data_IF_581891156864
#
_entry.id   IF_581891156864
#
_cell.length_a   1.000
_cell.length_b   1.000
_cell.length_c   1.000
_cell.angle_alpha   90.00
_cell.angle_beta   90.00
_cell.angle_gamma   90.00
#
_symmetry.space_group_name_H-M   'P 1'
#
loop_
_entity.id
_entity.type
_entity.pdbx_description
1 polymer ?
#
# COMPACT_ATOMS: atom_id res chain seq x y z
N UNK A 1 -18.29 34.25 -11.66
CA UNK A 1 -17.53 33.82 -11.55
C UNK A 1 -18.30 32.65 -10.66
N UNK A 2 -17.87 31.58 -10.89
CA UNK A 2 -18.66 30.55 -10.08
C UNK A 2 -17.58 29.42 -9.48
N UNK A 3 -17.53 30.13 -8.04
CA UNK A 3 -17.00 29.47 -6.96
C UNK A 3 -16.65 27.77 -6.86
N UNK A 4 -15.45 27.31 -7.49
CA UNK A 4 -15.91 25.50 -7.46
C UNK A 4 -15.34 25.42 -5.74
N UNK A 5 -16.16 25.96 -4.97
CA UNK A 5 -16.46 25.22 -3.71
C UNK A 5 -15.77 23.66 -3.85
N UNK A 6 -14.32 22.71 -3.54
CA UNK A 6 -13.99 21.85 -3.35
C UNK A 6 -15.42 20.98 -2.58
N UNK A 7 -15.51 20.16 -3.31
CA UNK A 7 -16.81 18.81 -2.61
C UNK A 7 -16.22 18.05 -1.46
N UNK A 8 -17.29 18.10 -0.56
CA UNK A 8 -16.54 17.18 0.69
C UNK A 8 -16.83 15.76 -0.21
N UNK A 9 -15.48 15.03 0.29
CA UNK A 9 -14.96 13.83 -0.06
C UNK A 9 -15.82 13.24 1.07
N UNK A 10 -16.31 12.18 0.42
CA UNK A 10 -17.72 11.18 0.98
C UNK A 10 -16.93 10.06 2.09
N UNK A 11 -16.66 9.92 2.78
CA UNK A 11 -16.45 8.93 4.21
C UNK A 11 -16.48 7.40 4.16
N UNK A 12 -17.34 7.14 3.34
CA UNK A 12 -17.66 5.99 2.71
C UNK A 12 -16.38 5.91 1.59
N UNK A 13 -16.15 6.25 0.65
CA UNK A 13 -15.38 6.26 -0.31
C UNK A 13 -13.72 6.18 0.21
N UNK A 14 -13.53 7.34 1.14
CA UNK A 14 -12.18 6.95 2.27
C UNK A 14 -11.99 5.69 2.68
N UNK A 15 -13.08 4.94 3.82
CA UNK A 15 -13.19 3.76 4.21
C UNK A 15 -12.84 2.62 3.08
N UNK A 16 -13.34 2.88 1.58
CA UNK A 16 -13.22 1.78 0.23
C UNK A 16 -11.63 2.05 0.04
N UNK A 17 -11.48 3.31 0.33
CA UNK A 17 -9.92 3.49 -0.40
C UNK A 17 -9.04 2.92 0.68
N UNK A 18 -9.18 3.11 1.73
CA UNK A 18 -7.95 2.74 2.64
C UNK A 18 -8.60 0.78 2.80
N UNK A 19 -9.58 0.25 2.96
CA UNK A 19 -9.65 -0.57 3.36
C UNK A 19 -9.20 -1.58 1.44
N UNK A 20 -8.88 -1.01 0.20
CA UNK A 20 -8.09 -1.44 -0.98
C UNK A 20 -6.58 -1.62 -0.73
N UNK A 21 -6.31 0.08 -0.30
CA UNK A 21 -4.85 0.42 -0.27
C UNK A 21 -4.38 -0.62 1.14
N UNK A 22 -5.02 -0.48 2.31
CA UNK A 22 -4.56 -1.91 2.58
C UNK A 22 -4.30 -3.67 2.67
N UNK A 23 -4.99 -3.71 1.45
CA UNK A 23 -5.67 -4.78 0.71
C UNK A 23 -3.92 -4.99 0.06
N UNK A 24 -3.71 -4.25 -0.77
CA UNK A 24 -2.89 -4.65 -1.75
C UNK A 24 -1.53 -4.13 -1.13
N UNK A 25 -1.53 -3.01 -0.13
CA UNK A 25 -0.25 -3.01 0.82
C UNK A 25 0.53 -3.70 1.35
N UNK A 26 -0.56 -4.82 2.30
CA UNK A 26 -0.31 -6.13 2.88
C UNK A 26 -0.03 -6.88 1.84
N UNK A 27 -0.11 -7.04 0.73
CA UNK A 27 0.45 -8.29 -0.49
C UNK A 27 1.74 -7.55 -0.76
N UNK A 28 1.98 -6.54 -1.13
CA UNK A 28 3.35 -6.22 -1.18
C UNK A 28 4.17 -6.30 0.18
N UNK A 29 4.00 -6.11 0.96
CA UNK A 29 4.36 -6.15 2.26
C UNK A 29 5.25 -7.55 2.24
N UNK A 30 4.00 -8.42 2.09
CA UNK A 30 4.50 -10.33 2.15
C UNK A 30 5.32 -10.47 0.71
N UNK A 31 5.44 -9.72 -0.43
CA UNK A 31 5.96 -10.22 -1.22
C UNK A 31 7.23 -9.59 -1.18
N UNK A 32 7.53 -8.39 -0.35
CA UNK A 32 8.89 -7.50 0.06
C UNK A 32 10.29 -8.60 0.66
N UNK A 33 9.44 -9.56 1.84
CA UNK A 33 10.65 -9.86 2.33
C UNK A 33 11.14 -10.99 1.64
N UNK A 34 9.98 -12.25 1.02
CA UNK A 34 10.64 -13.45 0.32
C UNK A 34 12.08 -12.41 -0.68
N UNK A 35 11.63 -11.58 -1.37
CA UNK A 35 12.63 -10.83 -2.53
C UNK A 35 13.36 -10.05 -1.85
N UNK A 36 13.53 -9.48 -0.73
CA UNK A 36 14.82 -8.97 0.03
C UNK A 36 15.71 -10.08 0.01
N UNK A 37 15.24 -10.78 0.67
CA UNK A 37 16.09 -12.42 0.80
C UNK A 37 16.85 -12.99 -0.48
N UNK A 38 15.54 -13.37 -1.33
CA UNK A 38 16.16 -13.74 -2.26
C UNK A 38 17.25 -13.35 -3.23
N UNK A 39 16.90 -12.33 -3.62
CA UNK A 39 17.73 -11.11 -4.87
C UNK A 39 19.10 -10.61 -3.98
N UNK A 40 18.57 -10.03 -2.97
CA UNK A 40 19.96 -9.00 -1.92
C UNK A 40 20.31 -10.00 -1.35
N UNK A 41 20.18 -11.19 -0.41
CA UNK A 41 20.93 -12.33 0.56
C UNK A 41 21.44 -13.17 -0.65
N UNK A 42 20.77 -13.62 -1.42
CA UNK A 42 20.96 -15.31 -2.39
C UNK A 42 22.04 -14.45 -3.68
N UNK A 43 21.58 -13.55 -4.25
CA UNK A 43 22.29 -13.12 -5.41
C UNK A 43 23.00 -12.28 -5.26
N UNK A 44 22.90 -11.62 -4.53
CA UNK A 44 24.18 -10.47 -4.18
C UNK A 44 25.28 -10.25 -2.75
N UNK A 45 25.08 -11.33 -2.31
CA UNK A 45 25.56 -12.02 -1.00
C UNK A 45 25.54 -10.77 -0.04
N UNK A 46 24.36 -10.06 0.45
CA UNK A 46 24.36 -8.67 1.26
C UNK A 46 24.08 -9.57 2.50
N UNK A 47 24.99 -8.94 3.50
CA UNK A 47 24.51 -9.67 4.87
C UNK A 47 22.47 -9.56 5.56
N UNK A 48 22.34 -9.77 6.69
CA UNK A 48 21.16 -9.52 7.25
C UNK A 48 20.57 -7.90 8.12
N UNK A 49 21.80 -7.53 8.06
CA UNK A 49 22.38 -6.63 8.75
C UNK A 49 21.67 -5.50 7.83
N UNK A 50 22.41 -5.35 6.34
CA UNK A 50 22.45 -4.48 5.31
C UNK A 50 20.59 -4.62 4.77
N UNK A 51 20.03 -5.69 4.73
CA UNK A 51 19.10 -5.83 4.28
C UNK A 51 17.83 -5.18 5.30
N UNK A 52 18.01 -5.54 6.58
CA UNK A 52 17.76 -5.02 7.81
C UNK A 52 17.63 -3.11 7.94
N UNK A 53 18.56 -2.99 7.66
CA UNK A 53 19.12 -1.53 7.26
C UNK A 53 18.10 -0.43 6.00
N UNK A 54 18.27 -1.43 4.91
CA UNK A 54 17.12 -1.05 3.80
C UNK A 54 15.95 -0.99 4.28
N UNK A 55 15.64 -2.34 4.83
CA UNK A 55 13.67 -2.72 5.37
C UNK A 55 13.67 -0.83 6.07
N UNK A 56 14.55 -0.70 7.35
CA UNK A 56 14.45 0.26 8.15
C UNK A 56 14.00 1.38 7.54
N UNK A 57 14.87 1.88 6.67
CA UNK A 57 15.03 2.81 5.59
C UNK A 57 13.91 3.32 5.01
N UNK A 58 13.27 2.20 4.52
CA UNK A 58 12.21 2.23 3.75
C UNK A 58 10.87 2.82 4.37
N UNK A 59 10.86 2.12 5.75
CA UNK A 59 10.12 2.72 6.38
C UNK A 59 10.04 3.68 7.25
N UNK A 60 11.30 4.22 7.50
CA UNK A 60 11.47 5.68 8.06
C UNK A 60 11.29 6.43 6.60
N UNK A 61 11.44 6.57 5.66
CA UNK A 61 10.80 7.19 4.17
C UNK A 61 9.13 7.37 4.68
N UNK A 62 8.73 6.90 5.36
CA UNK A 62 6.95 6.87 5.09
C UNK A 62 6.73 8.34 5.78
N UNK A 63 7.84 8.47 6.78
CA UNK A 63 7.50 9.87 8.05
C UNK A 63 7.78 11.13 7.48
N UNK A 64 8.48 10.86 5.89
CA UNK A 64 8.21 12.40 5.27
C UNK A 64 6.56 12.23 4.27
N UNK A 65 5.79 12.09 4.64
CA UNK A 65 4.35 12.07 4.20
C UNK A 65 4.00 13.52 4.54
N UNK A 66 4.28 13.57 5.72
CA UNK A 66 4.02 15.35 5.70
C UNK A 66 4.68 15.91 5.08
N UNK A 67 6.36 16.54 4.86
CA UNK A 67 6.76 17.07 4.38
C UNK A 67 6.20 17.51 2.49
N UNK A 68 6.15 15.88 2.29
CA UNK A 68 5.83 15.74 0.64
C UNK A 68 4.30 16.50 0.40
N UNK A 69 3.60 16.37 1.56
CA UNK A 69 2.49 16.78 1.06
C UNK A 69 1.65 18.30 1.42
N UNK A 70 2.81 18.72 1.87
CA UNK A 70 3.50 20.43 2.14
C UNK A 70 3.59 21.02 0.50
N UNK A 71 4.40 20.15 0.00
CA UNK A 71 5.14 20.50 -1.05
C UNK A 71 4.40 20.01 -2.42
N UNK A 72 3.57 19.16 -2.42
CA UNK A 72 3.06 18.65 -3.57
C UNK A 72 1.23 18.80 -3.61
N UNK A 73 0.94 19.09 -2.65
CA UNK A 73 -0.62 18.61 -2.09
C UNK A 73 -0.97 17.64 -1.22
N UNK A 74 -1.91 17.61 -0.19
CA UNK A 74 -2.13 16.28 0.16
C UNK A 74 -3.18 15.22 -0.78
N UNK A 75 -3.83 16.14 -1.33
CA UNK A 75 -4.64 14.92 -1.99
C UNK A 75 -4.12 14.77 -3.63
N UNK A 76 -3.25 15.45 -3.71
CA UNK A 76 -2.72 14.64 -5.09
C UNK A 76 -1.35 13.68 -4.94
N UNK A 77 -0.42 14.20 -3.86
CA UNK A 77 0.30 12.81 -3.15
C UNK A 77 -0.25 11.63 -2.97
N UNK A 78 -1.61 11.70 -2.07
CA UNK A 78 -2.44 10.85 -1.88
C UNK A 78 -2.80 9.89 -3.11
N UNK A 79 -3.30 10.71 -4.12
CA UNK A 79 -3.96 9.97 -5.24
C UNK A 79 -2.27 9.00 -5.95
N UNK A 80 -1.24 9.56 -6.22
CA UNK A 80 -0.13 9.17 -6.98
C UNK A 80 0.44 7.81 -5.61
N UNK A 81 0.48 7.89 -4.61
CA UNK A 81 0.65 7.41 -3.73
C UNK A 81 -0.28 5.94 -3.34
N UNK A 82 -1.47 5.88 -3.96
CA UNK A 82 -2.58 4.72 -4.12
C UNK A 82 -2.74 4.30 -5.05
N UNK A 83 -2.50 5.32 -6.31
CA UNK A 83 -2.30 4.87 -7.52
C UNK A 83 -0.60 3.79 -7.99
N UNK A 84 0.51 4.26 -7.35
CA UNK A 84 1.48 3.53 -7.46
C UNK A 84 1.39 2.52 -6.75
N UNK A 85 0.81 1.90 -5.27
CA UNK A 85 0.58 1.02 -4.67
C UNK A 85 -0.09 -0.08 -5.63
N UNK A 86 -1.39 0.44 -6.27
CA UNK A 86 -1.99 -0.73 -7.13
C UNK A 86 -1.53 -0.85 -8.14
N UNK A 87 -0.32 0.09 -9.11
CA UNK A 87 0.05 -0.40 -10.05
C UNK A 87 0.74 -1.00 -9.49
N UNK A 88 1.89 -1.11 -9.09
CA UNK A 88 3.00 -1.68 -8.33
C UNK A 88 2.30 -3.30 -8.43
N UNK A 89 1.47 -3.53 -7.51
CA UNK A 89 0.96 -4.68 -7.00
C UNK A 89 0.28 -5.05 -8.55
N UNK A 90 -0.44 -4.54 -9.37
CA UNK A 90 -0.80 -5.30 -11.00
C UNK A 90 0.52 -5.47 -11.54
N UNK A 91 1.69 -4.83 -11.68
CA UNK A 91 2.63 -5.11 -12.50
C UNK A 91 3.41 -6.71 -12.10
N UNK A 92 3.34 -6.28 -10.73
CA UNK A 92 3.79 -7.57 -10.28
C UNK A 92 3.35 -9.27 -10.61
N UNK A 93 1.99 -8.90 -10.47
CA UNK A 93 0.87 -10.05 -10.98
C UNK A 93 0.87 -10.07 -12.53
N UNK A 94 1.02 -9.20 -12.91
CA UNK A 94 1.43 -9.83 -14.79
C UNK A 94 2.38 -9.59 -15.19
N UNK A 95 3.64 -9.48 -14.45
CA UNK A 95 5.32 -9.47 -14.86
C UNK A 95 5.31 -11.10 -14.19
N UNK A 96 6.51 -11.91 -15.08
CA UNK A 96 6.81 -12.98 -14.47
C UNK A 96 8.52 -13.40 -15.02
N UNK A 97 9.21 -11.98 -15.16
CA UNK A 97 10.43 -12.42 -16.19
C UNK A 97 11.66 -12.19 -15.11
N UNK A 98 11.65 -11.23 -13.82
CA UNK A 98 12.97 -11.14 -13.25
C UNK A 98 12.59 -10.77 -12.17
N UNK A 99 12.83 -11.37 -10.73
CA UNK A 99 13.17 -10.76 -9.59
C UNK A 99 13.64 -9.69 -9.54
N UNK A 100 14.54 -9.29 -9.60
CA UNK A 100 15.05 -7.50 -9.55
C UNK A 100 14.11 -6.86 -9.52
N UNK A 101 13.12 -6.56 -10.82
CA UNK A 101 11.81 -5.82 -11.46
C UNK A 101 11.29 -6.42 -10.23
N UNK A 102 10.70 -7.19 -9.58
CA UNK A 102 9.75 -7.33 -8.91
C UNK A 102 10.41 -7.19 -7.18
N UNK A 103 11.48 -6.80 -7.24
CA UNK A 103 11.83 -6.50 -6.10
C UNK A 103 11.97 -4.95 -5.81
N UNK A 104 12.17 -4.22 -6.93
CA UNK A 104 11.98 -2.62 -7.46
C UNK A 104 10.63 -2.18 -6.95
N UNK A 105 9.50 -3.41 -7.84
CA UNK A 105 7.77 -2.57 -7.61
C UNK A 105 7.48 -2.82 -6.14
N UNK A 106 8.05 -4.46 -5.58
CA UNK A 106 7.52 -4.30 -3.98
C UNK A 106 7.84 -3.19 -3.42
N UNK A 107 9.40 -2.65 -2.95
CA UNK A 107 9.99 -1.54 -2.76
C UNK A 107 9.28 -0.20 -3.42
N UNK A 108 8.61 0.23 -4.13
CA UNK A 108 8.32 1.02 -3.99
C UNK A 108 6.50 1.44 -4.47
N UNK A 109 6.23 0.58 -4.54
CA UNK A 109 4.73 -0.15 -4.22
C UNK A 109 4.64 -0.15 -2.41
N UNK A 110 5.64 -0.97 -1.86
CA UNK A 110 5.28 -0.14 0.03
C UNK A 110 5.78 0.49 0.48
N UNK A 111 6.60 1.45 0.06
CA UNK A 111 7.29 3.10 0.25
C UNK A 111 5.31 4.11 0.15
N UNK A 112 4.78 3.70 -1.09
CA UNK A 112 3.78 4.38 -1.60
C UNK A 112 2.53 4.08 -1.02
N UNK A 113 2.33 2.62 -0.46
CA UNK A 113 1.62 2.09 0.97
C UNK A 113 1.81 3.22 1.99
N UNK A 114 3.14 2.96 2.54
CA UNK A 114 3.71 3.23 3.64
C UNK A 114 2.82 5.04 3.82
N UNK A 115 3.09 5.95 2.49
CA UNK A 115 2.84 6.84 2.73
C UNK A 115 1.34 7.35 2.58
N UNK A 116 0.54 6.29 1.88
CA UNK A 116 -0.93 6.91 1.86
C UNK A 116 -1.40 6.72 3.15
N UNK A 117 -0.69 6.06 4.40
CA UNK A 117 -1.40 5.85 5.23
C UNK A 117 -1.63 7.29 6.42
N UNK A 118 -0.81 7.77 6.37
CA UNK A 118 -0.65 8.77 7.51
C UNK A 118 -1.35 10.00 6.39
N UNK A 119 -1.60 9.97 4.67
CA UNK A 119 -2.35 11.12 4.43
C UNK A 119 -3.98 10.44 4.36
N UNK A 120 -4.29 9.35 4.79
CA UNK A 120 -5.48 9.01 5.05
C UNK A 120 -6.13 9.33 6.16
N UNK A 121 -5.19 9.32 7.33
CA UNK A 121 -5.43 9.62 8.56
C UNK A 121 -5.80 10.77 9.12
N UNK A 122 -4.89 12.08 8.06
CA UNK A 122 -4.98 13.01 8.04
C UNK A 122 -6.34 13.65 7.38
N UNK A 123 -6.61 12.75 6.03
CA UNK A 123 -8.16 13.25 5.87
C UNK A 123 -9.50 12.94 6.49
N UNK A 124 -9.39 12.25 7.24
CA UNK A 124 -10.37 11.26 8.29
C UNK A 124 -10.23 12.56 9.67
N UNK A 125 -9.12 12.52 9.66
CA UNK A 125 -9.28 13.79 11.00
C UNK A 125 -9.09 15.32 10.79
N UNK A 126 -10.04 15.98 9.81
CA UNK A 126 -10.95 17.25 9.75
C UNK A 126 -10.46 17.68 10.51
N UNK A 127 -9.99 19.19 10.60
CA UNK A 127 -9.65 19.82 11.63
C UNK A 127 -10.54 20.12 12.70
N UNK A 128 -12.43 20.19 11.98
CA UNK A 128 -13.36 20.70 12.91
C UNK A 128 -14.01 19.14 13.59
N UNK A 129 -13.19 18.22 13.29
CA UNK A 129 -14.07 16.51 13.71
C UNK A 129 -13.56 16.29 14.92
N UNK A 130 -13.76 15.72 15.81
CA UNK A 130 -13.09 15.27 17.19
C UNK A 130 -12.49 13.88 16.63
N UNK A 131 -11.81 12.76 17.47
CA UNK A 131 -10.76 11.87 17.09
C UNK A 131 -11.97 10.82 16.86
N UNK A 132 -12.81 10.83 17.75
CA UNK A 132 -13.99 9.72 18.06
C UNK A 132 -14.96 10.56 16.85
N UNK A 133 -15.08 11.39 15.86
CA UNK A 133 -15.58 11.22 14.66
C UNK A 133 -14.99 10.57 13.17
N UNK A 134 -13.35 10.20 13.53
CA UNK A 134 -12.98 9.62 12.51
C UNK A 134 -12.87 8.35 12.70
N UNK A 135 -12.85 7.40 14.02
CA UNK A 135 -12.87 6.23 14.05
C UNK A 135 -13.68 5.44 13.22
N UNK A 136 -14.89 5.90 12.99
CA UNK A 136 -16.34 5.04 12.32
C UNK A 136 -15.92 4.97 10.48
N UNK A 137 -14.97 5.57 9.97
CA UNK A 137 -14.33 5.59 8.82
C UNK A 137 -12.71 4.53 8.48
N UNK A 138 -11.94 4.99 9.90
CA UNK A 138 -10.65 4.50 9.88
C UNK A 138 -11.05 2.97 10.23
N UNK A 139 -11.47 2.71 10.70
CA UNK A 139 -11.22 1.31 11.89
C UNK A 139 -11.89 -0.02 10.68
N UNK A 140 -13.43 -0.03 10.04
CA UNK A 140 -13.97 -0.44 9.16
C UNK A 140 -13.05 -1.12 8.12
N UNK A 141 -12.40 0.53 7.16
CA UNK A 141 -11.77 0.73 6.37
C UNK A 141 -10.07 -0.19 7.14
N UNK A 142 -9.76 0.01 7.66
CA UNK A 142 -7.89 -0.96 7.95
C UNK A 142 -8.84 -2.94 8.02
N UNK A 143 -9.80 -2.46 8.84
CA UNK A 143 -10.35 -3.95 9.33
C UNK A 143 -10.34 -4.40 8.33
N UNK A 144 -11.69 -3.93 7.19
CA UNK A 144 -12.17 -4.41 5.85
C UNK A 144 -10.51 -5.16 5.43
N UNK A 145 -9.82 -4.41 4.62
CA UNK A 145 -8.84 -4.62 4.23
C UNK A 145 -7.80 -5.84 4.87
N UNK A 146 -7.75 -5.78 5.95
CA UNK A 146 -7.35 -7.01 6.52
C UNK A 146 -7.86 -8.31 6.76
N UNK A 147 -8.91 -8.29 6.78
CA UNK A 147 -10.33 -9.30 6.68
C UNK A 147 -10.28 -10.07 5.23
N UNK A 148 -10.14 -8.78 4.09
CA UNK A 148 -10.07 -9.26 2.61
C UNK A 148 -8.92 -10.44 2.66
N UNK A 149 -7.86 -9.34 3.08
CA UNK A 149 -6.33 -9.80 2.77
C UNK A 149 -6.00 -11.45 3.26
N UNK A 150 -6.82 -11.53 4.78
CA UNK A 150 -7.06 -13.10 5.39
C UNK A 150 -8.05 -13.79 4.56
N UNK A 151 -9.13 -13.58 4.27
CA UNK A 151 -9.41 -14.05 3.68
C UNK A 151 -9.22 -14.65 2.48
N UNK A 152 -8.62 -13.61 1.63
CA UNK A 152 -8.07 -13.88 0.29
C UNK A 152 -7.12 -15.18 0.61
N UNK A 153 -5.74 -14.90 1.37
CA UNK A 153 -5.31 -16.02 1.97
C UNK A 153 -5.52 -17.39 2.43
N UNK A 154 -6.56 -17.41 3.27
CA UNK A 154 -7.62 -18.65 3.97
C UNK A 154 -8.06 -19.39 2.83
N UNK A 155 -8.60 -18.46 1.55
CA UNK A 155 -9.02 -19.55 0.34
C UNK A 155 -8.47 -20.05 -0.33
N UNK A 156 -7.09 -19.57 -0.93
CA UNK A 156 -6.09 -19.95 -1.52
C UNK A 156 -5.07 -21.34 -0.76
N UNK A 157 -5.70 -21.38 0.54
CA UNK A 157 -5.35 -22.76 1.25
C UNK A 157 -3.49 -22.29 1.68
N UNK A 158 -3.00 -20.80 2.05
CA UNK A 158 -1.80 -20.07 2.70
C UNK A 158 -0.78 -20.30 1.06
N UNK A 159 -1.10 -20.56 0.02
CA UNK A 159 -0.18 -20.50 -1.10
C UNK A 159 0.16 -19.17 -1.23
N UNK A 160 0.88 -18.19 -1.46
CA UNK A 160 1.53 -17.44 -2.25
C UNK A 160 0.68 -17.01 -3.57
N UNK A 161 -0.52 -16.27 -3.29
CA UNK A 161 -1.11 -15.87 -4.79
C UNK A 161 -0.63 -15.22 -5.60
N UNK A 162 1.16 -14.73 -5.18
CA UNK A 162 2.06 -13.96 -6.01
C UNK A 162 2.32 -15.17 -6.99
N UNK A 163 2.66 -15.96 -6.93
CA UNK A 163 3.31 -17.04 -7.88
C UNK A 163 1.98 -17.94 -9.00
N UNK A 164 0.60 -17.78 -9.03
CA UNK A 164 -0.30 -18.26 -9.56
C UNK A 164 -0.74 -17.67 -10.50
N UNK A 165 -0.53 -18.27 -11.38
CA UNK A 165 -0.41 -17.58 -13.26
C UNK A 165 -1.93 -17.33 -13.22
N UNK A 166 -3.33 -17.66 -12.73
CA UNK A 166 -4.68 -18.11 -13.18
C UNK A 166 -5.54 -16.99 -13.22
N UNK A 167 -6.49 -17.09 -14.38
CA UNK A 167 -7.40 -15.18 -14.56
C UNK A 167 -8.55 -15.27 -13.18
N UNK A 168 -8.58 -16.62 -12.04
CA UNK A 168 -9.62 -15.71 -11.24
C UNK A 168 -8.53 -15.75 -10.03
N UNK A 169 -6.99 -15.75 -10.20
CA UNK A 169 -6.17 -15.10 -8.68
C UNK A 169 -5.98 -13.48 -9.16
N UNK A 170 -6.17 -13.23 -10.98
CA UNK A 170 -6.14 -12.51 -11.32
C UNK A 170 -6.81 -10.97 -11.29
N UNK A 171 -8.22 -11.43 -11.18
CA UNK A 171 -9.54 -10.85 -11.50
C UNK A 171 -9.68 -10.80 -9.57
N UNK A 172 -9.38 -11.63 -8.67
CA UNK A 172 -9.64 -11.37 -6.93
C UNK A 172 -8.45 -10.61 -6.16
N UNK A 173 -7.68 -10.42 -6.86
CA UNK A 173 -5.97 -9.87 -6.52
C UNK A 173 -5.88 -8.66 -7.37
N UNK A 174 -6.64 -8.39 -8.50
CA UNK A 174 -6.95 -7.04 -9.18
C UNK A 174 -7.24 -5.83 -8.66
#
# INVERSE_FOLDING_TARGET
>A
MTTNSPRPVNRWQLGTLLALTTLFGLQLLRTLLPLLLYVLRDRFGWSAIDIGLLALGLFLLTFLAAPLARWFGPRRLLATAVSLTALARLLIQLWTADPLADLLLALVGSLAFGLSLPLLVALFAAPDASPAAALPGLGPGLLGGLALDLGLHGLYGTYDLHWQPDVASALFVA
#
